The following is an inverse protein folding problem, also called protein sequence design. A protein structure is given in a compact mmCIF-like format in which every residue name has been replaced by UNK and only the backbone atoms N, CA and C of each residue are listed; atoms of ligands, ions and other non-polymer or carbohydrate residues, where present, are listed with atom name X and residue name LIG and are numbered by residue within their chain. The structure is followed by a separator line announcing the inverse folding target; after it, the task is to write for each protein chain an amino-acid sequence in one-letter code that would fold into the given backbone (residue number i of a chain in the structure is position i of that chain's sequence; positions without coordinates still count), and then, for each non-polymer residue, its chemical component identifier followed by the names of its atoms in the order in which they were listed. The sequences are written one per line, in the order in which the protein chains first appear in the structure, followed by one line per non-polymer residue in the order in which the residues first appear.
data_IF_193515597471
#
_entry.id   IF_193515597471
#
_cell.length_a   1.000
_cell.length_b   1.000
_cell.length_c   1.000
_cell.angle_alpha   90.00
_cell.angle_beta   90.00
_cell.angle_gamma   90.00
#
_symmetry.space_group_name_H-M   'P 1'
#
loop_
_entity.id
_entity.type
_entity.pdbx_description
1 polymer ?
#
# COMPACT_ATOMS: atom_id res chain seq x y z
N UNK A 1 11.36 15.55 25.50
CA UNK A 1 10.63 14.94 24.17
C UNK A 1 11.05 15.00 22.54
N UNK A 2 12.38 14.30 22.82
CA UNK A 2 13.56 14.30 21.85
C UNK A 2 14.18 13.18 21.53
N UNK A 3 13.93 12.04 22.28
CA UNK A 3 14.28 10.71 21.63
C UNK A 3 13.99 9.74 20.66
N UNK A 4 12.87 10.06 20.36
CA UNK A 4 11.90 9.39 19.70
C UNK A 4 11.56 9.77 18.27
N UNK A 5 12.38 11.18 17.99
CA UNK A 5 11.99 11.36 16.58
C UNK A 5 13.58 11.10 15.80
N UNK A 6 14.66 10.23 16.52
CA UNK A 6 15.79 10.30 16.12
C UNK A 6 15.48 8.54 15.48
N UNK A 7 14.86 7.99 16.34
CA UNK A 7 14.62 6.20 16.28
C UNK A 7 13.61 6.12 14.77
N UNK A 8 12.91 6.76 14.86
CA UNK A 8 12.31 6.73 13.29
C UNK A 8 12.98 6.76 12.16
N UNK A 9 13.90 7.77 11.99
CA UNK A 9 14.94 7.92 11.03
C UNK A 9 15.64 7.03 10.45
N UNK A 10 16.59 5.97 11.74
CA UNK A 10 17.48 5.14 11.82
C UNK A 10 16.18 4.07 10.74
N UNK A 11 14.90 4.03 11.63
CA UNK A 11 14.23 2.80 11.43
C UNK A 11 13.98 3.11 9.77
N UNK A 12 13.68 3.99 9.24
CA UNK A 12 13.34 4.28 7.73
C UNK A 12 14.35 3.99 6.70
N UNK A 13 15.63 4.38 6.96
CA UNK A 13 16.73 4.49 6.40
C UNK A 13 16.84 3.02 6.13
N UNK A 14 17.16 1.58 7.59
CA UNK A 14 17.42 0.35 7.33
C UNK A 14 16.02 0.39 6.31
N UNK A 15 15.24 0.59 6.80
CA UNK A 15 13.99 -0.01 5.75
C UNK A 15 13.93 0.49 4.03
N UNK A 16 15.05 1.62 4.37
CA UNK A 16 14.87 1.67 2.68
C UNK A 16 16.48 1.46 2.56
N UNK A 17 16.78 0.36 2.67
CA UNK A 17 18.36 -0.43 2.53
C UNK A 17 17.90 -1.37 1.21
N UNK A 18 18.51 -1.11 0.14
CA UNK A 18 18.70 -1.58 -0.82
C UNK A 18 18.36 -3.76 -0.79
N UNK A 19 19.47 -3.85 0.03
CA UNK A 19 19.00 -5.33 0.63
C UNK A 19 17.70 -5.60 1.11
N UNK A 20 17.03 -4.77 2.46
CA UNK A 20 15.87 -5.34 2.36
C UNK A 20 14.66 -5.06 1.63
N UNK A 21 14.55 -3.84 0.46
CA UNK A 21 14.07 -4.00 -0.51
C UNK A 21 14.22 -5.36 -1.68
N UNK A 22 15.36 -5.90 -1.77
CA UNK A 22 15.19 -7.07 -2.75
C UNK A 22 14.88 -8.09 -2.18
N UNK A 23 15.16 -7.81 -0.59
CA UNK A 23 14.75 -9.29 -0.02
C UNK A 23 13.01 -9.72 0.51
N UNK A 24 12.42 -8.14 0.37
CA UNK A 24 11.32 -8.29 0.06
C UNK A 24 10.32 -8.10 -1.05
N UNK A 25 10.94 -8.27 -2.02
CA UNK A 25 10.19 -8.82 -3.58
C UNK A 25 10.95 -9.65 -3.40
N UNK A 26 11.57 -10.63 -3.84
CA UNK A 26 11.95 -11.62 -3.83
C UNK A 26 10.75 -12.57 -2.85
N UNK A 27 10.66 -11.98 -1.60
CA UNK A 27 9.14 -12.74 -0.50
C UNK A 27 8.41 -12.94 -1.71
N UNK A 28 8.01 -11.62 -2.41
CA UNK A 28 6.76 -11.29 -2.63
C UNK A 28 6.66 -12.11 -4.08
N UNK A 29 7.58 -11.92 -4.83
CA UNK A 29 7.65 -13.08 -6.33
C UNK A 29 7.92 -14.60 -5.70
N UNK A 30 7.97 -15.11 -4.41
CA UNK A 30 8.08 -16.37 -4.04
C UNK A 30 6.47 -16.75 -3.39
N UNK A 31 5.90 -15.86 -2.47
CA UNK A 31 4.43 -16.04 -2.48
C UNK A 31 3.41 -15.60 -3.29
N UNK A 32 3.85 -14.87 -4.35
CA UNK A 32 2.92 -14.88 -5.94
C UNK A 32 3.23 -16.02 -6.14
N UNK A 33 4.11 -16.86 -6.38
CA UNK A 33 4.49 -18.40 -7.39
C UNK A 33 3.78 -19.18 -6.12
N UNK A 34 3.73 -19.24 -5.38
CA UNK A 34 3.00 -20.12 -4.25
C UNK A 34 1.70 -20.22 -5.08
N UNK A 35 0.83 -18.94 -4.87
CA UNK A 35 -0.40 -19.10 -4.93
C UNK A 35 -0.95 -19.23 -6.30
N UNK A 36 0.16 -18.95 -7.39
CA UNK A 36 -0.26 -19.65 -8.70
C UNK A 36 -0.54 -20.93 -9.00
N UNK A 37 0.15 -21.68 -8.14
CA UNK A 37 -0.11 -23.21 -8.36
C UNK A 37 -1.50 -23.23 -7.58
N UNK A 38 -2.35 -22.59 -7.60
CA UNK A 38 -3.66 -23.48 -7.30
C UNK A 38 -4.51 -22.41 -8.58
N UNK A 39 -5.71 -22.23 -8.28
CA UNK A 39 -6.61 -21.68 -9.36
C UNK A 39 -6.61 -20.06 -9.05
N UNK A 40 -6.49 -19.46 -10.69
CA UNK A 40 -6.43 -17.84 -10.50
C UNK A 40 -7.43 -17.64 -11.32
N UNK A 41 -8.22 -16.06 -10.92
CA UNK A 41 -9.19 -15.89 -10.85
C UNK A 41 -8.85 -15.36 -12.01
N UNK A 42 -10.17 -15.38 -12.65
CA UNK A 42 -9.84 -14.38 -14.21
C UNK A 42 -10.64 -13.16 -14.59
N UNK A 43 -11.10 -13.07 -13.44
CA UNK A 43 -11.91 -11.70 -13.60
C UNK A 43 -12.28 -11.33 -11.82
N UNK A 44 -11.72 -10.31 -11.34
CA UNK A 44 -12.22 -9.25 -10.44
C UNK A 44 -12.45 -8.23 -10.36
N UNK A 45 -13.44 -7.69 -9.62
CA UNK A 45 -14.18 -6.63 -9.71
C UNK A 45 -14.46 -5.73 -8.38
N UNK A 46 -13.85 -4.79 -8.27
CA UNK A 46 -13.48 -4.09 -7.16
C UNK A 46 -14.51 -3.28 -6.78
N UNK A 47 -15.54 -3.05 -6.15
CA UNK A 47 -16.32 -2.19 -5.13
C UNK A 47 -15.36 -0.54 -4.31
N UNK A 48 -15.17 0.21 -5.05
CA UNK A 48 -14.81 1.46 -4.11
C UNK A 48 -15.58 2.02 -3.38
N UNK A 49 -15.59 1.46 -1.75
CA UNK A 49 -16.49 2.01 -0.79
C UNK A 49 -15.32 3.23 0.12
N UNK A 50 -15.86 3.89 0.63
CA UNK A 50 -15.26 4.26 1.94
C UNK A 50 -14.19 6.09 1.52
N UNK A 51 -14.11 6.00 0.44
CA UNK A 51 -13.76 7.41 -0.22
C UNK A 51 -14.23 8.58 0.81
N UNK A 52 -15.44 8.71 1.21
CA UNK A 52 -16.01 9.68 1.91
C UNK A 52 -15.46 9.86 3.25
N UNK A 53 -15.40 8.37 3.80
CA UNK A 53 -14.99 8.10 5.37
C UNK A 53 -13.48 8.78 5.66
N UNK A 54 -12.62 7.62 4.26
CA UNK A 54 -11.25 8.61 4.48
C UNK A 54 -11.23 10.34 4.52
N UNK A 55 -12.23 10.79 3.43
CA UNK A 55 -11.76 12.04 3.79
C UNK A 55 -12.37 12.72 4.85
N UNK A 56 -12.87 12.21 5.62
CA UNK A 56 -13.35 12.54 7.14
C UNK A 56 -12.45 12.43 8.01
N UNK A 57 -11.70 11.15 7.96
CA UNK A 57 -10.57 11.07 8.97
C UNK A 57 -9.28 11.66 8.83
N UNK A 58 -9.30 11.92 7.40
CA UNK A 58 -7.58 12.44 6.95
C UNK A 58 -7.88 14.41 7.38
N UNK A 59 -9.35 14.86 7.21
CA UNK A 59 -9.21 16.24 7.51
C UNK A 59 -9.57 16.77 5.97
N UNK A 60 -9.45 16.13 4.98
CA UNK A 60 -10.21 16.49 3.69
C UNK A 60 -10.77 16.93 2.78
N UNK A 61 -11.05 17.90 1.35
CA UNK A 61 -12.61 17.37 1.43
C UNK A 61 -13.28 15.62 1.13
N UNK A 62 -14.50 15.78 0.88
CA UNK A 62 -15.09 14.87 -0.01
C UNK A 62 -14.49 14.48 -1.41
N UNK A 63 -14.88 15.79 -2.23
CA UNK A 63 -14.10 15.82 -3.44
C UNK A 63 -12.89 15.03 -4.01
N UNK A 64 -11.80 15.62 -3.00
CA UNK A 64 -10.74 14.87 -2.88
C UNK A 64 -10.62 13.50 -2.53
N UNK A 65 -11.55 13.06 -1.46
CA UNK A 65 -11.33 11.80 -1.00
C UNK A 65 -12.02 10.95 -2.05
N UNK A 66 -12.39 11.13 -3.34
CA UNK A 66 -13.17 10.85 -3.90
C UNK A 66 -11.83 10.87 -5.63
N UNK A 67 -11.34 11.88 -5.77
CA UNK A 67 -10.15 11.53 -6.30
C UNK A 67 -9.15 10.66 -6.11
N UNK A 68 -8.66 10.92 -4.74
CA UNK A 68 -7.85 9.57 -4.07
C UNK A 68 -8.66 8.85 -4.57
N UNK A 69 -9.82 8.29 -4.38
CA UNK A 69 -10.06 7.04 -4.30
C UNK A 69 -10.18 6.64 -5.76
N UNK A 70 -10.44 7.32 -7.03
CA UNK A 70 -10.06 6.90 -8.50
C UNK A 70 -8.34 6.90 -8.96
N UNK A 71 -7.41 7.53 -7.92
CA UNK A 71 -6.26 7.06 -8.48
C UNK A 71 -5.59 5.73 -7.76
N UNK A 72 -6.38 5.53 -6.72
CA UNK A 72 -6.06 4.26 -5.70
C UNK A 72 -6.06 2.61 -6.80
N UNK A 73 -7.37 3.57 -7.57
CA UNK A 73 -8.13 2.06 -8.62
C UNK A 73 -7.11 2.38 -9.84
N UNK A 74 -6.66 3.66 -10.29
CA UNK A 74 -5.49 3.71 -11.60
C UNK A 74 -4.54 2.91 -11.27
N UNK A 75 -4.28 2.78 -9.68
CA UNK A 75 -3.18 2.73 -9.69
C UNK A 75 -2.63 0.98 -9.67
N UNK A 76 -3.87 0.13 -9.41
CA UNK A 76 -4.30 -1.26 -9.46
C UNK A 76 -4.30 -1.71 -10.86
N UNK A 77 -5.05 -0.73 -11.51
CA UNK A 77 -5.68 -0.99 -12.92
C UNK A 77 -4.12 -1.41 -13.98
#
# INVERSE_FOLDING_TARGET
MSTSMHLSRLRKWVLASPPIEFALSRLRDLLVGALRQGPVPQHIAFVMDGNRRFARTHGIETVEGHNLGFEALARVS
#
